data_IF_556730007322
#
_entry.id   IF_556730007322
#
_cell.length_a   1.000
_cell.length_b   1.000
_cell.length_c   1.000
_cell.angle_alpha   90.00
_cell.angle_beta   90.00
_cell.angle_gamma   90.00
#
_symmetry.space_group_name_H-M   'P 1'
#
loop_
_entity.id
_entity.type
_entity.pdbx_description
1 polymer ?
#
# COMPACT_ATOMS: atom_id res chain seq x y z
N UNK A 1 -3.92 8.61 10.19
CA UNK A 1 -2.50 7.68 9.66
C UNK A 1 -3.67 6.47 8.16
N UNK A 2 -2.95 6.38 7.38
CA UNK A 2 -3.22 5.71 6.03
C UNK A 2 -3.92 4.13 6.57
N UNK A 3 -4.38 4.04 5.95
CA UNK A 3 -4.42 1.77 6.37
C UNK A 3 -4.27 1.43 4.57
N UNK A 4 -3.74 0.52 4.47
CA UNK A 4 -3.17 0.09 2.89
C UNK A 4 -3.71 -1.55 2.77
N UNK A 5 -4.62 -2.20 1.74
CA UNK A 5 -4.85 -3.26 1.42
C UNK A 5 -3.88 -3.42 0.27
N UNK A 6 -3.63 -5.22 0.36
CA UNK A 6 -3.13 -5.75 -0.58
C UNK A 6 -4.06 -6.06 -1.88
N UNK A 7 -3.52 -5.81 -2.81
CA UNK A 7 -4.34 -5.75 -4.04
C UNK A 7 -4.72 -7.03 -4.54
N UNK A 8 -3.83 -8.11 -4.04
CA UNK A 8 -4.62 -9.51 -4.03
C UNK A 8 -5.70 -9.70 -3.31
N UNK A 9 -6.07 -9.60 -1.78
CA UNK A 9 -6.76 -9.35 -1.26
C UNK A 9 -8.46 -8.38 -1.54
N UNK A 10 -7.75 -7.03 -1.95
CA UNK A 10 -9.02 -6.59 -2.78
C UNK A 10 -9.70 -6.91 -3.70
N UNK A 11 -9.05 -7.41 -4.62
CA UNK A 11 -9.32 -8.40 -5.65
C UNK A 11 -10.49 -9.68 -5.14
N UNK A 12 -9.81 -10.71 -4.48
CA UNK A 12 -10.52 -11.19 -3.80
C UNK A 12 -12.22 -11.11 -3.33
N UNK A 13 -11.98 -10.28 -2.38
CA UNK A 13 -13.06 -10.00 -1.50
C UNK A 13 -13.81 -8.90 -2.88
N UNK A 14 -13.70 -8.52 -3.91
CA UNK A 14 -14.30 -7.91 -4.87
C UNK A 14 -14.56 -6.17 -4.63
N UNK A 15 -13.57 -5.32 -3.61
CA UNK A 15 -14.42 -4.75 -3.16
C UNK A 15 -14.39 -3.24 -4.24
N UNK A 16 -15.38 -2.96 -3.99
CA UNK A 16 -15.66 -1.48 -4.67
C UNK A 16 -14.52 -0.31 -4.99
N UNK A 17 -13.85 0.27 -5.93
CA UNK A 17 -12.98 1.34 -6.09
C UNK A 17 -13.88 2.37 -5.75
N UNK A 18 -13.65 3.24 -4.69
CA UNK A 18 -14.67 4.54 -4.71
C UNK A 18 -14.04 5.97 -5.40
N UNK A 19 -12.77 5.57 -5.02
CA UNK A 19 -11.89 7.01 -5.93
C UNK A 19 -10.51 6.71 -5.95
N UNK A 20 -9.93 7.42 -6.70
CA UNK A 20 -8.11 7.61 -6.84
C UNK A 20 -7.86 8.64 -5.83
N UNK A 21 -6.54 8.25 -5.43
CA UNK A 21 -5.62 9.31 -4.65
C UNK A 21 -4.30 9.37 -5.05
N UNK A 22 -3.49 10.31 -5.58
CA UNK A 22 -2.27 10.67 -5.74
C UNK A 22 -1.24 11.14 -4.55
N UNK A 23 -0.38 9.94 -3.86
CA UNK A 23 0.14 9.96 -2.79
C UNK A 23 2.15 10.63 -3.24
N UNK A 24 2.80 11.47 -3.24
CA UNK A 24 4.33 11.31 -2.90
C UNK A 24 4.79 10.24 -1.77
N UNK A 25 5.43 9.82 -2.23
CA UNK A 25 5.92 8.14 -1.25
C UNK A 25 7.45 8.49 -1.30
N UNK A 26 7.76 8.30 -0.44
CA UNK A 26 9.57 8.42 -0.01
C UNK A 26 10.13 6.45 -0.05
N UNK A 27 10.62 6.38 -0.68
CA UNK A 27 11.28 4.62 0.07
C UNK A 27 12.18 5.16 0.67
N UNK A 28 12.75 3.89 1.05
CA UNK A 28 13.85 4.29 1.79
C UNK A 28 14.98 3.95 0.65
N UNK A 29 16.37 5.13 1.34
CA UNK A 29 17.18 5.18 0.28
C UNK A 29 16.71 6.01 -0.88
N UNK A 30 15.78 6.84 -1.24
CA UNK A 30 15.57 7.75 -2.54
C UNK A 30 16.40 8.78 -1.92
N UNK A 31 16.43 9.57 -2.81
CA UNK A 31 16.54 11.29 -3.23
C UNK A 31 15.39 11.79 -2.93
N UNK A 32 14.64 11.42 -3.60
CA UNK A 32 13.71 12.15 -4.09
C UNK A 32 12.09 11.88 -4.08
N UNK A 33 11.16 12.19 -3.40
CA UNK A 33 9.43 11.59 -3.81
C UNK A 33 8.88 11.02 -4.95
N UNK A 34 8.43 9.91 -5.00
CA UNK A 34 7.67 9.75 -6.19
C UNK A 34 6.46 9.51 -5.70
N UNK A 35 5.67 10.53 -7.11
CA UNK A 35 4.42 10.44 -7.15
C UNK A 35 3.51 9.00 -7.26
N UNK A 36 2.41 8.46 -6.52
CA UNK A 36 1.89 7.23 -7.12
C UNK A 36 0.26 7.25 -6.71
N UNK A 37 -0.19 6.79 -7.57
CA UNK A 37 -1.49 6.49 -7.68
C UNK A 37 -2.08 5.35 -6.74
N UNK A 38 -3.18 5.44 -6.08
CA UNK A 38 -3.41 4.76 -5.36
C UNK A 38 -5.21 4.46 -5.30
N UNK A 39 -5.32 3.23 -5.46
CA UNK A 39 -7.25 2.96 -5.95
C UNK A 39 -7.21 3.03 -4.17
N UNK A 40 -8.66 3.69 -3.74
CA UNK A 40 -9.02 3.89 -2.91
C UNK A 40 -10.38 2.68 -2.87
N UNK A 41 -10.65 1.58 -1.63
CA UNK A 41 -11.56 0.80 -1.53
C UNK A 41 -12.27 1.46 -0.16
N UNK A 42 -13.27 0.92 0.37
CA UNK A 42 -14.62 0.81 1.68
C UNK A 42 -14.18 -0.53 1.66
N UNK A 43 -14.04 -0.59 3.17
CA UNK A 43 -14.00 -2.34 3.70
C UNK A 43 -15.05 -1.65 5.38
N UNK A 44 -15.99 -2.66 5.10
CA UNK A 44 -17.18 -2.59 6.52
C UNK A 44 -16.53 -3.95 7.49
N UNK A 45 -16.02 -3.61 8.68
CA UNK A 45 -15.61 -4.29 9.73
C UNK A 45 -16.92 -4.32 10.16
N UNK A 46 -17.43 -5.79 11.01
CA UNK A 46 -18.80 -6.22 11.77
C UNK A 46 -17.98 -6.68 12.39
N UNK A 47 -18.98 -6.74 13.86
CA UNK A 47 -18.64 -8.17 15.03
C UNK A 47 -19.91 -8.51 14.89
N UNK A 48 -19.32 -9.99 14.39
CA UNK A 48 -19.77 -11.34 14.25
C UNK A 48 -21.29 -11.43 15.16
N UNK A 49 -20.79 -10.95 16.49
CA UNK A 49 -22.22 -11.52 17.24
C UNK A 49 -23.04 -10.41 17.34
N UNK A 50 -22.51 -9.12 17.23
CA UNK A 50 -23.02 -7.94 17.63
C UNK A 50 -23.08 -7.24 16.18
N UNK A 51 -23.76 -7.43 15.06
CA UNK A 51 -23.78 -6.30 13.86
C UNK A 51 -24.13 -5.09 13.83
N UNK A 52 -24.73 -4.53 15.22
CA UNK A 52 -24.50 -3.34 15.03
C UNK A 52 -23.21 -2.25 15.39
N UNK A 53 -22.47 -3.04 15.53
CA UNK A 53 -21.09 -2.84 16.52
C UNK A 53 -20.28 -3.09 15.00
N UNK A 54 -20.60 -1.83 14.28
CA UNK A 54 -20.14 -1.87 12.75
C UNK A 54 -18.94 -0.79 12.86
N UNK A 55 -17.70 -0.45 11.71
CA UNK A 55 -17.00 0.68 11.37
C UNK A 55 -16.74 0.84 9.86
N UNK A 56 -16.45 1.29 9.16
CA UNK A 56 -16.51 1.92 7.83
C UNK A 56 -15.02 2.39 7.69
N UNK A 57 -13.89 1.76 6.72
CA UNK A 57 -12.97 2.03 6.73
C UNK A 57 -12.27 2.33 4.92
N UNK A 58 -11.76 3.50 4.83
CA UNK A 58 -11.03 3.16 3.57
C UNK A 58 -10.09 2.92 3.75
N UNK A 59 -9.26 2.24 2.61
CA UNK A 59 -8.41 1.81 2.48
C UNK A 59 -7.40 2.11 1.27
N UNK A 60 -6.35 2.27 0.71
CA UNK A 60 -5.81 2.14 -0.35
C UNK A 60 -4.87 0.99 -0.64
N UNK A 61 -5.22 0.81 -2.08
CA UNK A 61 -4.76 -0.27 -2.42
C UNK A 61 -3.49 -0.05 -3.25
N UNK A 62 -2.50 -1.26 -3.01
CA UNK A 62 -1.18 -1.67 -3.14
C UNK A 62 -0.42 -3.04 -3.31
N UNK A 63 0.33 -2.82 -4.10
CA UNK A 63 0.78 -4.57 -4.93
C UNK A 63 2.22 -4.54 -3.82
N UNK A 64 2.51 -3.39 -3.31
CA UNK A 64 3.80 -3.90 -2.14
C UNK A 64 3.27 -2.42 -1.03
N UNK A 65 3.65 -3.12 0.32
CA UNK A 65 3.55 -2.45 1.40
C UNK A 65 5.18 -1.55 1.75
N UNK A 66 5.69 -2.03 0.93
CA UNK A 66 7.35 -1.34 1.40
C UNK A 66 8.41 -1.46 -0.01
N UNK A 67 8.83 -0.69 -0.62
CA UNK A 67 10.01 -0.30 -1.92
C UNK A 67 11.55 0.14 -1.02
N UNK A 68 12.77 -0.83 -1.33
CA UNK A 68 13.91 -0.33 -0.66
C UNK A 68 14.72 -0.29 -2.75
N UNK A 69 15.29 1.07 -2.87
CA UNK A 69 16.30 0.95 -3.80
C UNK A 69 17.60 1.07 -3.02
N UNK A 70 17.70 -0.75 -2.93
CA UNK A 70 19.30 -0.63 -2.34
C UNK A 70 20.09 -0.38 -3.89
N UNK A 71 20.89 0.29 -3.88
CA UNK A 71 22.09 -0.03 -5.28
C UNK A 71 22.81 -1.39 -4.75
N UNK A 72 23.20 -1.94 -6.02
CA UNK A 72 24.19 -2.85 -5.45
C UNK A 72 25.54 -2.49 -5.44
N UNK A 73 26.33 -2.75 -4.30
CA UNK A 73 27.23 -2.40 -4.09
C UNK A 73 27.96 -2.48 -4.87
N UNK A 74 28.93 -1.49 -5.23
CA UNK A 74 30.02 -1.52 -6.35
C UNK A 74 31.14 -3.15 -5.77
N UNK A 75 30.96 -3.68 -6.92
CA UNK A 75 31.99 -4.97 -7.12
C UNK A 75 33.47 -4.24 -7.59
N UNK A 76 34.06 -3.48 -6.94
CA UNK A 76 35.26 -3.14 -7.39
C UNK A 76 36.48 -4.29 -6.50
N UNK A 77 36.33 -5.18 -6.62
CA UNK A 77 37.11 -6.49 -5.94
C UNK A 77 38.16 -6.65 -6.57
N UNK A 78 38.93 -5.34 -6.71
CA UNK A 78 40.56 -5.31 -7.17
C UNK A 78 41.41 -6.87 -6.55
N UNK A 79 41.45 -7.62 -7.07
CA UNK A 79 41.96 -8.69 -6.57
C UNK A 79 43.66 -8.30 -6.59
N UNK A 80 44.17 -8.49 -5.44
CA UNK A 80 45.56 -7.74 -5.42
C UNK A 80 46.27 -9.09 -5.35
#
# INVERSE_FOLDING_TARGET
>A
MRTFILKEVSQELKLPIVRNETLSVYSFGADEAQEKIYDVVKIRLENRDQPSLNIEIETLVTDKISATNLPAPETNITKV
#
